data_IF_347966017672
#
_entry.id   IF_347966017672
#
_cell.length_a   1.000
_cell.length_b   1.000
_cell.length_c   1.000
_cell.angle_alpha   90.00
_cell.angle_beta   90.00
_cell.angle_gamma   90.00
#
_symmetry.space_group_name_H-M   'P 1'
#
loop_
_entity.id
_entity.type
_entity.pdbx_description
1 polymer ?
#
# COMPACT_ATOMS: atom_id res chain seq x y z
N UNK A 1 -18.86 0.83 -14.44
CA UNK A 1 -18.55 0.16 -13.58
C UNK A 1 -18.10 1.03 -12.63
N UNK A 2 -18.72 0.49 -11.24
CA UNK A 2 -18.48 1.11 -9.77
C UNK A 2 -17.23 1.01 -9.13
N UNK A 3 -16.61 1.59 -8.83
CA UNK A 3 -15.16 1.41 -7.87
C UNK A 3 -15.52 2.69 -6.66
N UNK A 4 -15.85 1.84 -5.33
CA UNK A 4 -15.55 2.40 -3.67
C UNK A 4 -14.18 1.97 -3.31
N UNK A 5 -14.14 2.69 -2.30
CA UNK A 5 -12.59 2.70 -1.66
C UNK A 5 -13.27 3.61 -0.47
N UNK A 6 -12.92 2.47 0.87
CA UNK A 6 -12.68 2.84 1.91
C UNK A 6 -11.33 3.11 3.03
N UNK A 7 -11.30 3.80 3.30
CA UNK A 7 -9.80 4.28 4.34
C UNK A 7 -10.06 4.97 5.68
N UNK A 8 -10.73 3.94 6.68
CA UNK A 8 -10.95 4.59 8.18
C UNK A 8 -12.22 5.43 7.84
N UNK A 9 -12.58 6.51 7.94
CA UNK A 9 -13.34 7.17 8.18
C UNK A 9 -13.36 7.97 6.82
N UNK A 10 -12.39 7.59 5.86
CA UNK A 10 -12.27 8.75 4.99
C UNK A 10 -12.89 7.72 3.56
N UNK A 11 -14.32 7.74 2.75
CA UNK A 11 -14.42 7.02 2.04
C UNK A 11 -14.42 8.06 0.03
N UNK A 12 -13.78 7.02 -0.63
CA UNK A 12 -14.16 7.96 -1.88
C UNK A 12 -14.70 6.74 -2.86
N UNK A 13 -16.00 7.59 -3.90
CA UNK A 13 -16.76 6.58 -4.56
C UNK A 13 -16.66 6.90 -6.12
N UNK A 14 -15.52 6.30 -7.01
CA UNK A 14 -16.00 6.89 -8.51
C UNK A 14 -16.97 5.80 -9.42
N UNK A 15 -17.40 6.49 -10.54
CA UNK A 15 -18.45 6.15 -11.65
C UNK A 15 -17.55 6.47 -13.19
N UNK A 16 -16.91 5.16 -13.45
CA UNK A 16 -16.63 5.20 -14.65
C UNK A 16 -16.89 4.83 -15.33
N UNK A 17 -17.26 5.22 -16.61
CA UNK A 17 -18.05 5.02 -17.76
C UNK A 17 -17.21 4.94 -18.68
N UNK A 18 -17.24 3.79 -19.25
CA UNK A 18 -16.11 3.95 -20.73
C UNK A 18 -16.27 5.00 -22.16
N UNK A 19 -15.68 5.73 -22.42
CA UNK A 19 -15.20 6.31 -23.76
C UNK A 19 -15.72 7.67 -23.23
N UNK A 20 -16.29 8.00 -21.77
CA UNK A 20 -16.45 9.04 -21.28
C UNK A 20 -15.28 9.98 -20.21
N UNK A 21 -15.23 8.43 -19.10
CA UNK A 21 -14.46 8.88 -18.12
C UNK A 21 -13.18 8.77 -18.21
N UNK A 22 -12.09 9.12 -17.87
CA UNK A 22 -10.78 8.36 -17.77
C UNK A 22 -10.40 7.38 -16.98
N UNK A 23 -9.68 6.39 -17.70
CA UNK A 23 -9.19 5.19 -17.53
C UNK A 23 -8.63 5.30 -15.92
N UNK A 24 -9.19 4.16 -15.04
CA UNK A 24 -8.59 4.34 -13.26
C UNK A 24 -6.87 4.54 -13.40
N UNK A 25 -6.30 3.71 -14.27
CA UNK A 25 -4.81 4.23 -14.74
C UNK A 25 -4.05 5.49 -14.49
N UNK A 26 -5.39 6.30 -14.83
CA UNK A 26 -4.69 8.07 -15.23
C UNK A 26 -5.43 8.60 -13.96
N UNK A 27 -5.88 7.98 -13.24
CA UNK A 27 -6.45 8.12 -11.82
C UNK A 27 -5.25 8.06 -10.39
N UNK A 28 -4.69 6.78 -10.94
CA UNK A 28 -3.81 5.78 -10.01
C UNK A 28 -2.67 6.85 -9.12
N UNK A 29 -2.77 8.24 -9.90
CA UNK A 29 -1.93 9.18 -8.68
C UNK A 29 -3.21 10.06 -7.78
N UNK A 30 -3.99 9.84 -7.71
CA UNK A 30 -5.64 9.79 -7.03
C UNK A 30 -4.87 9.44 -5.22
N UNK A 31 -4.82 7.77 -5.76
CA UNK A 31 -4.27 7.10 -4.55
C UNK A 31 -3.41 7.29 -3.47
N UNK A 32 -3.32 7.61 -2.13
CA UNK A 32 -2.74 7.68 -1.19
C UNK A 32 -1.54 6.80 -1.33
N UNK A 33 -0.38 6.71 -1.45
CA UNK A 33 1.14 6.86 -1.42
C UNK A 33 0.91 5.59 -0.56
N UNK A 34 1.43 3.93 -1.01
CA UNK A 34 1.18 3.17 0.22
C UNK A 34 2.32 2.79 0.72
N UNK A 35 2.27 2.43 2.01
CA UNK A 35 2.75 2.77 3.05
C UNK A 35 4.29 1.53 2.72
N UNK A 36 5.65 2.02 2.34
CA UNK A 36 6.06 1.32 1.62
C UNK A 36 7.09 1.24 2.71
N UNK A 37 8.34 0.26 3.37
CA UNK A 37 8.71 0.34 4.06
C UNK A 37 10.59 0.50 3.89
N UNK A 38 11.57 1.03 3.92
CA UNK A 38 12.89 0.48 2.88
C UNK A 38 13.55 0.02 3.35
N UNK A 39 13.73 -1.27 3.08
CA UNK A 39 14.41 -1.93 2.92
C UNK A 39 15.54 -2.65 4.41
N UNK A 40 16.38 -0.87 3.58
CA UNK A 40 18.20 -0.94 4.23
C UNK A 40 18.04 -0.22 5.87
N UNK A 41 16.47 0.11 6.17
CA UNK A 41 16.30 0.73 7.33
C UNK A 41 16.11 -0.17 8.39
N UNK A 42 15.26 -1.73 7.42
CA UNK A 42 14.59 -2.49 8.08
C UNK A 42 15.50 -3.60 8.69
N UNK A 43 16.48 -3.79 7.90
CA UNK A 43 17.38 -4.81 8.48
C UNK A 43 18.86 -4.00 9.21
N UNK A 44 18.57 -2.72 10.04
CA UNK A 44 19.51 -1.97 10.51
C UNK A 44 19.32 -1.58 12.05
N UNK A 45 17.96 -0.83 11.91
CA UNK A 45 17.67 -0.50 13.41
C UNK A 45 16.26 -0.23 13.23
N UNK A 46 15.18 -1.22 13.82
CA UNK A 46 13.92 -0.98 13.43
C UNK A 46 13.48 0.07 14.71
N UNK A 47 13.16 1.39 14.37
CA UNK A 47 12.87 2.54 15.62
C UNK A 47 11.34 2.46 15.83
N UNK A 48 10.47 1.65 15.01
CA UNK A 48 9.12 1.68 15.73
C UNK A 48 8.54 0.57 15.58
N UNK A 49 7.60 -0.17 15.96
CA UNK A 49 6.68 -1.12 16.14
C UNK A 49 6.16 -1.83 15.08
N UNK A 50 5.99 -0.27 14.05
CA UNK A 50 5.38 -1.34 12.98
C UNK A 50 6.49 -1.58 11.49
N UNK A 51 7.82 -1.51 12.20
CA UNK A 51 8.81 -1.50 11.32
C UNK A 51 9.58 -3.26 11.85
N UNK A 52 9.75 -3.55 13.30
CA UNK A 52 9.77 -4.69 13.83
C UNK A 52 8.95 -5.88 13.49
N UNK A 53 7.35 -5.76 13.34
CA UNK A 53 6.91 -6.34 12.38
C UNK A 53 7.11 -6.62 10.95
N UNK A 54 6.99 -6.24 10.30
CA UNK A 54 7.58 -5.43 8.75
C UNK A 54 9.03 -6.60 8.69
N UNK A 55 9.72 -6.17 9.76
CA UNK A 55 11.27 -7.00 9.85
C UNK A 55 11.02 -8.59 9.81
N UNK A 56 10.41 -8.75 10.66
CA UNK A 56 10.23 -10.37 11.07
C UNK A 56 9.64 -10.73 9.81
N UNK A 57 8.36 -10.22 9.76
CA UNK A 57 7.33 -10.95 8.22
C UNK A 57 8.37 -10.82 7.11
N UNK A 58 9.16 -9.86 6.25
CA UNK A 58 9.62 -9.84 5.54
C UNK A 58 11.35 -10.72 5.51
N UNK A 59 12.07 -10.37 6.47
CA UNK A 59 13.90 -11.00 6.62
C UNK A 59 13.34 -12.18 7.43
N UNK A 60 13.19 -11.89 8.87
CA UNK A 60 13.10 -13.57 9.47
C UNK A 60 12.57 -14.66 9.08
N UNK A 61 11.30 -14.49 8.71
CA UNK A 61 10.36 -15.89 8.19
C UNK A 61 11.33 -15.85 7.10
N UNK A 62 11.43 -15.13 5.94
CA UNK A 62 12.19 -15.75 4.47
C UNK A 62 13.49 -16.40 4.86
N UNK A 63 14.13 -15.86 5.76
CA UNK A 63 15.58 -16.72 6.14
C UNK A 63 15.41 -17.89 6.80
N UNK A 64 14.41 -18.42 7.53
CA UNK A 64 14.00 -18.97 8.10
C UNK A 64 13.64 -20.22 7.56
N UNK A 65 12.67 -20.07 5.95
CA UNK A 65 12.13 -20.97 5.12
C UNK A 65 12.86 -21.12 3.61
N UNK A 66 13.79 -20.97 4.26
CA UNK A 66 15.12 -21.02 3.23
C UNK A 66 15.92 -22.66 3.06
#
# INVERSE_FOLDING_TARGET
>A
MMHEATERFKGHAHVLLPGITLPFENTTWLLPSQVKFPRGILTRIPSTTAYCTENAHLIKWSRKNQ
#
